data_IF_273349062038
#
_entry.id   IF_273349062038
#
_cell.length_a   1.000
_cell.length_b   1.000
_cell.length_c   1.000
_cell.angle_alpha   90.00
_cell.angle_beta   90.00
_cell.angle_gamma   90.00
#
_symmetry.space_group_name_H-M   'P 1'
#
loop_
_entity.id
_entity.type
_entity.pdbx_description
1 polymer ?
#
# COMPACT_ATOMS: atom_id res chain seq x y z
N UNK A 1 -24.42 -0.34 -2.58
CA UNK A 1 -23.01 -0.99 -2.50
C UNK A 1 -22.34 -1.97 -2.98
N UNK A 2 -22.83 -3.31 -3.88
CA UNK A 2 -21.98 -4.19 -4.38
C UNK A 2 -21.68 -3.60 -6.17
N UNK A 3 -22.63 -2.83 -6.91
CA UNK A 3 -22.44 -2.21 -7.63
C UNK A 3 -21.20 -1.00 -7.65
N UNK A 4 -21.24 -0.28 -6.51
CA UNK A 4 -20.21 0.77 -6.33
C UNK A 4 -18.88 0.09 -6.02
N UNK A 5 -18.76 -1.05 -5.36
CA UNK A 5 -17.52 -2.01 -5.04
C UNK A 5 -16.76 -2.29 -6.75
N UNK A 6 -17.95 -3.19 -7.37
CA UNK A 6 -17.47 -3.29 -8.65
C UNK A 6 -16.87 -1.71 -9.48
N UNK A 7 -17.69 -0.54 -9.36
CA UNK A 7 -17.38 0.26 -10.17
C UNK A 7 -16.26 0.95 -9.84
N UNK A 8 -15.52 1.13 -8.43
CA UNK A 8 -14.41 1.42 -8.14
C UNK A 8 -13.60 0.19 -8.65
N UNK A 9 -13.33 -0.97 -7.92
CA UNK A 9 -12.67 -2.00 -8.46
C UNK A 9 -12.43 -1.79 -9.70
N UNK A 10 -13.19 -1.87 -10.91
CA UNK A 10 -13.30 -1.90 -12.45
C UNK A 10 -12.17 -0.41 -12.82
N UNK A 11 -12.78 0.85 -11.91
CA UNK A 11 -11.83 2.15 -11.86
C UNK A 11 -10.13 2.15 -11.86
N UNK A 12 -10.12 1.19 -10.74
CA UNK A 12 -8.59 0.70 -10.09
C UNK A 12 -7.86 -0.03 -11.27
N UNK A 13 -8.54 -1.06 -11.22
CA UNK A 13 -7.62 -1.88 -12.74
C UNK A 13 -7.46 -1.49 -13.91
N UNK A 14 -8.19 -0.37 -14.54
CA UNK A 14 -8.11 0.69 -15.53
C UNK A 14 -6.85 1.34 -15.15
N UNK A 15 -6.63 2.28 -14.54
CA UNK A 15 -5.74 2.80 -13.91
C UNK A 15 -4.38 2.14 -13.75
N UNK A 16 -4.68 1.26 -13.06
CA UNK A 16 -3.27 0.59 -13.07
C UNK A 16 -2.79 -0.13 -14.62
N UNK A 17 -3.71 -0.70 -15.00
CA UNK A 17 -3.27 -0.87 -17.04
C UNK A 17 -2.86 -0.29 -17.67
N UNK A 18 -3.76 1.04 -17.81
CA UNK A 18 -3.35 2.61 -18.26
C UNK A 18 -2.22 2.95 -18.18
N UNK A 19 -1.79 2.91 -16.74
CA UNK A 19 -0.31 3.43 -16.29
C UNK A 19 0.72 2.79 -15.96
N UNK A 20 1.24 1.66 -16.47
CA UNK A 20 2.29 0.45 -16.43
C UNK A 20 2.96 1.41 -15.54
N UNK A 21 3.50 2.24 -16.44
CA UNK A 21 5.01 2.90 -15.73
C UNK A 21 4.97 3.50 -14.37
N UNK A 22 3.38 3.45 -13.87
CA UNK A 22 3.51 3.89 -11.96
C UNK A 22 3.91 3.06 -11.45
N UNK A 23 3.12 2.43 -11.93
CA UNK A 23 3.26 0.36 -10.91
C UNK A 23 4.79 -0.16 -10.91
N UNK A 24 5.14 0.39 -12.40
CA UNK A 24 6.56 0.01 -12.48
C UNK A 24 7.49 0.95 -11.71
N UNK A 25 7.64 1.72 -11.79
CA UNK A 25 8.49 2.78 -10.63
C UNK A 25 8.14 2.41 -9.45
N UNK A 26 6.98 2.14 -9.19
CA UNK A 26 6.55 2.38 -7.44
C UNK A 26 7.24 0.75 -7.43
N UNK A 27 7.18 -0.41 -7.85
CA UNK A 27 7.86 -1.65 -7.37
C UNK A 27 9.47 -1.28 -7.75
N UNK A 28 10.08 -0.98 -8.68
CA UNK A 28 11.30 -0.41 -8.66
C UNK A 28 12.22 -0.12 -7.27
N UNK A 29 11.32 1.36 -7.04
CA UNK A 29 11.53 1.94 -5.65
C UNK A 29 11.56 1.50 -4.49
N UNK A 30 10.55 0.70 -4.43
CA UNK A 30 10.38 -0.08 -3.34
C UNK A 30 11.64 -2.02 -3.41
N UNK A 31 12.10 -1.93 -4.44
CA UNK A 31 13.43 -2.93 -5.07
C UNK A 31 14.63 -2.16 -4.40
N UNK A 32 14.75 -1.32 -5.15
CA UNK A 32 16.00 -0.01 -4.30
C UNK A 32 16.31 0.31 -3.35
N UNK A 33 15.20 0.70 -2.52
CA UNK A 33 15.08 1.15 -1.05
C UNK A 33 15.49 -0.30 -0.08
N UNK A 34 14.41 -1.11 -0.59
CA UNK A 34 14.99 -2.49 0.25
C UNK A 34 16.50 -3.09 0.08
N UNK A 35 16.44 -3.25 -1.29
CA UNK A 35 17.69 -3.73 -1.51
C UNK A 35 18.79 -2.81 -0.96
N UNK A 36 19.08 -1.09 -0.93
CA UNK A 36 19.92 -0.45 0.02
C UNK A 36 19.97 -1.07 1.08
N UNK A 37 18.99 -1.05 1.89
CA UNK A 37 18.48 -1.52 3.42
C UNK A 37 19.50 -2.93 3.85
N UNK A 38 19.23 -3.57 2.71
CA UNK A 38 19.85 -5.02 2.94
C UNK A 38 21.44 -5.25 2.78
N UNK A 39 22.12 -4.42 1.76
CA UNK A 39 23.03 -4.54 1.59
C UNK A 39 23.93 -3.81 2.46
N UNK A 40 22.98 -1.98 2.73
CA UNK A 40 23.56 -1.00 3.46
C UNK A 40 23.82 -2.21 4.94
N UNK A 41 22.98 -2.79 5.32
CA UNK A 41 23.29 -3.28 6.49
C UNK A 41 23.84 -3.99 6.57
N UNK A 42 23.84 -5.27 5.92
CA UNK A 42 25.08 -6.23 5.91
C UNK A 42 26.79 -5.50 5.69
N UNK A 43 26.81 -4.64 4.85
CA UNK A 43 28.21 -4.11 4.67
C UNK A 43 28.48 -3.23 6.14
N UNK A 44 28.33 -2.38 6.85
CA UNK A 44 28.03 -2.15 8.12
C UNK A 44 28.56 -2.74 9.10
N UNK A 45 28.19 -4.33 9.15
CA UNK A 45 28.10 -5.44 10.39
C UNK A 45 29.25 -6.06 10.06
N UNK A 46 29.59 -6.08 8.81
CA UNK A 46 30.69 -7.18 8.73
C UNK A 46 30.48 -8.38 8.46
N UNK A 47 29.04 -8.70 8.66
CA UNK A 47 28.64 -10.37 9.00
C UNK A 47 26.98 -10.33 7.82
N UNK A 48 27.05 -11.27 7.43
CA UNK A 48 25.74 -11.34 7.32
C UNK A 48 24.51 -11.65 8.10
N UNK A 49 23.74 -10.79 7.87
CA UNK A 49 22.88 -10.35 8.34
C UNK A 49 22.02 -11.85 9.23
N UNK A 50 21.79 -11.77 10.40
CA UNK A 50 21.07 -13.31 10.73
C UNK A 50 19.63 -13.20 9.70
N UNK A 51 19.02 -14.66 9.53
CA UNK A 51 17.60 -14.74 9.26
C UNK A 51 16.59 -13.59 9.95
N UNK A 52 16.65 -14.00 10.86
CA UNK A 52 15.00 -13.61 11.91
C UNK A 52 15.55 -11.91 12.03
N UNK A 53 16.62 -11.26 11.72
CA UNK A 53 16.93 -9.74 11.85
C UNK A 53 16.24 -9.12 10.55
N UNK A 54 16.80 -9.50 9.79
CA UNK A 54 16.37 -9.06 8.25
C UNK A 54 14.63 -9.41 7.42
N UNK A 55 14.41 -10.63 8.64
CA UNK A 55 12.91 -10.58 8.20
C UNK A 55 11.76 -9.43 8.62
N UNK A 56 12.53 -9.18 10.41
CA UNK A 56 11.89 -8.24 10.91
C UNK A 56 12.14 -6.72 9.93
N UNK A 57 13.14 -6.47 9.76
CA UNK A 57 13.50 -5.27 8.96
C UNK A 57 12.22 -5.40 7.92
N UNK A 58 12.46 -6.30 6.67
CA UNK A 58 11.52 -6.79 5.89
C UNK A 58 9.90 -6.32 5.93
N UNK A 59 9.61 -6.98 6.55
CA UNK A 59 8.40 -7.26 7.58
C UNK A 59 8.12 -5.55 7.31
N UNK A 60 8.89 -4.77 8.55
CA UNK A 60 8.70 -3.54 9.06
C UNK A 60 8.80 -2.58 8.11
N UNK A 61 9.48 -2.27 6.96
CA UNK A 61 9.18 -1.83 6.20
C UNK A 61 8.15 -2.03 4.98
N UNK A 62 7.77 -3.29 4.99
CA UNK A 62 6.47 -3.44 4.00
C UNK A 62 5.25 -3.12 4.97
N UNK A 63 5.29 -3.17 6.34
CA UNK A 63 4.13 -2.90 7.50
C UNK A 63 4.10 -1.06 6.78
N UNK A 64 4.89 -0.60 7.54
CA UNK A 64 5.38 1.17 7.10
C UNK A 64 4.81 1.71 5.75
N UNK A 65 5.23 0.67 4.83
CA UNK A 65 4.50 1.51 3.64
C UNK A 65 3.91 1.11 3.13
N UNK A 66 2.80 0.10 3.96
CA UNK A 66 1.31 -0.27 3.81
C UNK A 66 0.65 1.24 4.59
N UNK A 67 1.13 1.23 5.74
CA UNK A 67 0.44 2.54 6.64
C UNK A 67 0.61 3.80 5.69
N UNK A 68 1.96 3.94 5.23
CA UNK A 68 2.03 5.63 4.68
C UNK A 68 1.31 5.53 3.19
N UNK A 69 0.73 4.46 2.62
CA UNK A 69 -0.39 4.71 1.62
C UNK A 69 -1.43 4.53 1.79
N UNK A 70 -1.97 3.88 2.69
CA UNK A 70 -3.03 3.93 3.43
C UNK A 70 -3.58 5.78 4.06
N UNK A 71 -2.75 6.01 5.03
CA UNK A 71 -2.90 7.50 5.46
C UNK A 71 -3.04 8.56 4.09
N UNK A 72 -2.18 8.76 3.01
CA UNK A 72 -1.89 9.20 2.38
C UNK A 72 -2.63 9.57 0.90
N UNK A 73 -3.33 8.00 0.86
CA UNK A 73 -4.72 7.75 -0.41
C UNK A 73 -5.72 8.50 -0.32
N UNK A 74 -6.59 8.98 1.22
CA UNK A 74 -7.72 9.46 0.88
C UNK A 74 -7.29 11.10 0.77
N UNK A 75 -6.41 11.57 1.15
CA UNK A 75 -6.18 13.25 0.41
C UNK A 75 -5.52 13.05 -0.89
N UNK A 76 -5.20 12.29 -1.41
CA UNK A 76 -4.89 12.19 -2.29
C UNK A 76 -6.14 12.11 -3.58
N UNK A 77 -6.73 11.07 -2.81
CA UNK A 77 -7.73 10.64 -3.94
C UNK A 77 -8.68 12.00 -4.08
N UNK A 78 -8.78 12.67 -3.29
CA UNK A 78 -10.26 13.55 -2.85
C UNK A 78 -9.36 14.60 -3.62
N UNK A 79 -8.55 15.46 -3.48
CA UNK A 79 -7.29 15.88 -4.57
C UNK A 79 -7.48 16.39 -5.63
N UNK A 80 -7.23 14.90 -6.44
CA UNK A 80 -7.06 14.46 -7.69
C UNK A 80 -8.88 14.60 -8.33
N UNK A 81 -9.52 14.25 -7.47
CA UNK A 81 -11.47 14.28 -7.77
C UNK A 81 -11.54 15.77 -8.04
N UNK A 82 -10.93 16.63 -7.32
CA UNK A 82 -11.06 18.09 -7.26
C UNK A 82 -9.72 18.48 -8.55
N UNK A 83 -9.21 18.01 -8.71
CA UNK A 83 -8.47 18.76 -10.07
C UNK A 83 -9.07 18.36 -11.30
N UNK A 84 -9.59 17.42 -11.30
CA UNK A 84 -10.61 16.52 -12.55
C UNK A 84 -11.99 17.09 -12.97
N UNK A 85 -12.36 18.03 -11.35
CA UNK A 85 -13.67 18.43 -11.66
C UNK A 85 -14.85 17.69 -11.78
N UNK A 86 -14.70 16.38 -10.96
CA UNK A 86 -15.29 15.55 -11.07
C UNK A 86 -15.88 15.52 -9.05
N UNK A 87 -15.33 16.48 -8.28
CA UNK A 87 -15.68 16.35 -6.85
C UNK A 87 -16.82 16.41 -6.41
N UNK A 88 -17.77 17.16 -7.13
CA UNK A 88 -19.33 17.37 -7.24
C UNK A 88 -19.70 16.75 -7.76
N UNK A 89 -19.63 15.91 -8.59
CA UNK A 89 -20.26 14.74 -9.00
C UNK A 89 -20.24 13.35 -7.81
N UNK A 90 -19.46 12.86 -7.18
CA UNK A 90 -19.29 12.16 -6.42
C UNK A 90 -19.84 12.71 -4.43
N UNK A 91 -19.63 14.27 -4.43
CA UNK A 91 -20.69 14.80 -3.46
C UNK A 91 -22.28 14.18 -3.90
N UNK A 92 -22.46 14.39 -4.91
CA UNK A 92 -24.17 14.29 -5.82
C UNK A 92 -24.40 12.73 -5.36
N UNK A 93 -23.63 12.07 -5.36
CA UNK A 93 -24.01 10.69 -5.30
C UNK A 93 -24.99 10.56 -4.01
N UNK A 94 -25.77 8.94 -4.62
CA UNK A 94 -26.50 8.96 -3.13
C UNK A 94 -25.91 8.10 -1.77
N UNK A 95 -24.80 7.89 -1.73
CA UNK A 95 -23.92 7.40 -1.22
C UNK A 95 -23.33 8.48 0.24
N UNK A 96 -23.14 8.34 1.22
CA UNK A 96 -22.39 9.49 1.80
C UNK A 96 -20.85 9.81 1.18
N UNK A 97 -20.34 10.80 1.04
CA UNK A 97 -19.25 10.82 0.52
C UNK A 97 -17.72 10.22 1.19
N UNK A 98 -18.32 10.11 2.49
CA UNK A 98 -16.66 9.07 3.33
C UNK A 98 -17.01 7.77 3.48
N UNK A 99 -18.33 6.84 2.86
CA UNK A 99 -18.22 5.74 2.46
C UNK A 99 -17.55 5.33 0.99
N UNK A 100 -17.43 6.20 0.14
CA UNK A 100 -16.90 6.44 -0.66
C UNK A 100 -15.10 6.35 -1.15
N UNK A 101 -15.00 7.28 -0.25
CA UNK A 101 -13.49 7.56 -0.29
C UNK A 101 -13.32 6.38 0.69
N UNK A 102 -13.50 6.05 1.86
CA UNK A 102 -12.80 4.64 2.35
C UNK A 102 -13.18 3.01 1.19
N UNK A 103 -14.48 3.46 0.45
CA UNK A 103 -14.28 1.80 -0.15
C UNK A 103 -12.96 2.49 -1.38
N UNK A 104 -12.92 3.22 -1.75
CA UNK A 104 -12.00 3.71 -3.10
C UNK A 104 -10.41 3.28 -2.00
N UNK A 105 -10.05 3.76 -1.11
CA UNK A 105 -8.93 3.16 -0.23
C UNK A 105 -8.71 2.10 0.10
N UNK A 106 -10.01 1.45 0.52
CA UNK A 106 -9.83 -0.12 0.32
C UNK A 106 -8.96 -0.88 -0.95
N UNK A 107 -9.76 -0.16 -2.11
CA UNK A 107 -9.37 -0.75 -3.77
C UNK A 107 -7.70 0.04 -3.83
N UNK A 108 -7.59 0.68 -3.48
CA UNK A 108 -6.13 1.39 -3.88
C UNK A 108 -5.08 0.19 -2.77
N UNK A 109 -5.54 0.00 -1.72
CA UNK A 109 -4.81 -0.68 -0.94
C UNK A 109 -4.45 -2.03 -1.73
N UNK A 110 -5.45 -2.67 -1.88
CA UNK A 110 -5.53 -3.76 -2.51
C UNK A 110 -5.05 -3.62 -3.49
N UNK A 111 -4.82 -2.56 -4.51
CA UNK A 111 -3.63 -2.37 -5.92
C UNK A 111 -1.85 -2.02 -5.59
N UNK A 112 -2.23 -1.56 -4.63
CA UNK A 112 -1.16 -1.50 -3.60
C UNK A 112 -0.14 -2.71 -2.96
N UNK A 113 -0.99 -3.35 -2.38
CA UNK A 113 -0.44 -4.76 -1.60
C UNK A 113 -0.07 -5.95 -2.37
N UNK A 114 -0.70 -6.30 -3.58
CA UNK A 114 -0.29 -6.54 -4.81
C UNK A 114 0.94 -6.54 -5.24
N UNK A 115 1.49 -5.77 -5.82
CA UNK A 115 2.71 -5.37 -6.29
C UNK A 115 3.62 -5.44 -5.52
N UNK A 116 3.46 -5.11 -4.52
CA UNK A 116 4.14 -4.81 -3.08
C UNK A 116 4.47 -6.44 -2.90
N UNK A 117 3.93 -7.11 -2.42
CA UNK A 117 3.70 -8.77 -2.08
C UNK A 117 5.04 -9.59 -3.16
N UNK A 118 4.87 -9.09 -4.58
CA UNK A 118 5.58 -9.66 -5.57
C UNK A 118 7.24 -9.55 -5.74
N UNK A 119 7.18 -8.11 -5.43
CA UNK A 119 8.39 -7.54 -4.76
C UNK A 119 9.38 -7.82 -3.92
N UNK A 120 8.55 -8.26 -2.83
CA UNK A 120 8.74 -8.83 -1.42
C UNK A 120 9.12 -10.25 -1.45
N UNK A 121 8.28 -11.12 -2.41
CA UNK A 121 8.34 -12.36 -2.87
C UNK A 121 9.62 -12.28 -3.42
N UNK A 122 10.05 -11.74 -4.51
CA UNK A 122 11.31 -11.84 -4.91
C UNK A 122 12.81 -10.97 -4.01
N UNK A 123 12.42 -10.61 -3.61
CA UNK A 123 13.33 -10.21 -2.65
C UNK A 123 14.02 -11.24 -1.49
N UNK A 124 12.88 -11.71 -0.80
CA UNK A 124 13.19 -13.24 -0.37
C UNK A 124 13.58 -14.30 -0.75
N UNK A 125 13.57 -14.45 -2.25
CA UNK A 125 14.32 -14.99 -3.30
C UNK A 125 15.78 -15.11 -3.56
N UNK A 126 15.94 -13.56 -3.86
CA UNK A 126 16.95 -13.57 -3.59
C UNK A 126 18.24 -13.75 -2.55
N UNK A 127 17.70 -13.37 -1.42
CA UNK A 127 18.17 -12.93 0.29
C UNK A 127 18.03 -14.58 0.45
N UNK A 128 17.58 -15.49 0.28
CA UNK A 128 17.46 -16.76 0.52
C UNK A 128 16.56 -16.76 2.11
N UNK A 129 16.01 -15.94 2.55
CA UNK A 129 15.70 -15.82 3.85
C UNK A 129 14.07 -16.52 3.66
N UNK A 130 13.70 -16.70 4.97
CA UNK A 130 12.39 -17.33 5.21
C UNK A 130 11.57 -16.53 5.48
N UNK A 131 10.15 -16.70 5.15
CA UNK A 131 9.46 -15.45 5.74
C UNK A 131 8.51 -16.52 7.43
N UNK A 132 8.86 -16.54 8.75
CA UNK A 132 8.38 -16.77 9.37
C UNK A 132 7.01 -16.07 9.76
N UNK A 133 5.82 -16.72 8.78
CA UNK A 133 4.57 -16.07 9.00
C UNK A 133 3.68 -16.83 10.29
N UNK A 134 3.20 -15.53 11.04
CA UNK A 134 2.57 -16.15 12.35
C UNK A 134 0.69 -15.50 12.08
N UNK A 135 -0.09 -15.98 11.63
CA UNK A 135 -1.47 -15.63 11.74
C UNK A 135 -2.25 -14.68 12.52
N UNK A 136 -1.73 -14.23 13.93
CA UNK A 136 -1.89 -13.52 15.02
C UNK A 136 -1.52 -12.12 14.48
N UNK A 137 -0.66 -11.74 13.72
CA UNK A 137 0.10 -10.52 12.99
C UNK A 137 -0.99 -9.99 12.28
N UNK A 138 -2.20 -10.45 11.85
CA UNK A 138 -3.07 -10.09 10.74
C UNK A 138 -4.12 -9.20 11.76
N UNK A 139 -4.54 -9.18 13.02
CA UNK A 139 -5.34 -8.92 13.44
C UNK A 139 -4.69 -7.15 14.09
N UNK A 140 -3.40 -7.17 14.43
CA UNK A 140 -3.02 -6.17 15.09
C UNK A 140 -2.59 -4.97 13.28
N UNK A 141 -2.71 -5.85 12.27
CA UNK A 141 -2.18 -5.06 11.01
C UNK A 141 -3.96 -5.17 10.82
N UNK A 142 -4.61 -4.97 10.51
CA UNK A 142 -6.00 -4.57 10.32
C UNK A 142 -6.46 -3.72 10.98
N UNK A 143 -6.02 -3.69 12.72
CA UNK A 143 -6.39 -2.25 13.31
C UNK A 143 -5.32 -1.29 12.72
N UNK A 144 -4.09 -1.20 12.49
CA UNK A 144 -3.18 -0.21 11.76
C UNK A 144 -3.62 0.29 10.69
N UNK A 145 -3.95 -0.76 9.81
CA UNK A 145 -4.70 -0.69 8.43
C UNK A 145 -5.73 0.74 8.84
N UNK A 146 -7.47 0.11 9.91
CA UNK A 146 -8.13 0.89 10.64
C UNK A 146 -7.71 2.49 10.93
N UNK A 147 -6.86 2.23 11.66
CA UNK A 147 -6.07 3.36 12.41
C UNK A 147 -5.24 4.48 11.00
N UNK A 148 -4.72 3.69 10.38
CA UNK A 148 -4.32 4.77 8.87
C UNK A 148 -5.50 5.37 8.58
N UNK A 149 -6.37 5.18 8.05
CA UNK A 149 -7.55 5.75 7.01
C UNK A 149 -8.29 6.14 8.35
N UNK A 150 -8.25 6.11 9.17
CA UNK A 150 -8.47 7.32 10.50
C UNK A 150 -7.72 8.64 10.37
N UNK A 151 -6.57 8.19 10.46
CA UNK A 151 -6.11 9.70 10.45
C UNK A 151 -6.69 10.17 9.08
N UNK A 152 -6.37 9.71 7.52
CA UNK A 152 -6.27 9.99 6.26
C UNK A 152 -7.88 11.08 6.14
N UNK A 153 -8.84 10.35 6.87
CA UNK A 153 -9.70 10.93 6.63
C UNK A 153 -9.62 12.27 8.10
N UNK A 154 -9.15 12.22 9.02
CA UNK A 154 -9.25 13.51 9.81
C UNK A 154 -8.16 14.71 8.96
N UNK A 155 -7.42 14.55 8.00
CA UNK A 155 -5.94 15.03 7.21
C UNK A 155 -7.34 15.64 5.59
N UNK A 156 -7.58 14.66 5.45
CA UNK A 156 -8.80 15.01 4.23
C UNK A 156 -9.72 15.99 4.29
N UNK A 157 -10.25 16.06 6.04
CA UNK A 157 -11.79 16.92 6.18
C UNK A 157 -11.03 18.32 6.78
#
# INVERSE_FOLDING_TARGET
MIGMLMAEWRRTVVETVRYPLETISSMATLFIVFAGLFYGATYITNSPIGDGRLTTVVVGYAVWMTMMAATGDLGWSIQNEAQNGTLEQVMLFPWPPVVIFLVRAFMAIVAFVLPMAVVLLGLLAITHIHLQWHWAAVLPFAWALGTAWGLGLIVAS
#
